data_IF_230842642976
#
_entry.id   IF_230842642976
#
_cell.length_a   1.000
_cell.length_b   1.000
_cell.length_c   1.000
_cell.angle_alpha   90.00
_cell.angle_beta   90.00
_cell.angle_gamma   90.00
#
_symmetry.space_group_name_H-M   'P 1'
#
loop_
_entity.id
_entity.type
_entity.pdbx_description
1 polymer ?
#
# COMPACT_ATOMS: atom_id res chain seq x y z
N UNK A 1 -10.37 15.69 9.98
CA UNK A 1 -10.04 14.39 10.68
C UNK A 1 -8.90 13.57 9.96
N UNK A 2 -8.16 13.20 10.42
CA UNK A 2 -7.53 12.40 9.69
C UNK A 2 -7.93 10.61 9.91
N UNK A 3 -7.75 10.48 8.64
CA UNK A 3 -8.49 8.90 8.20
C UNK A 3 -7.71 7.96 8.64
N UNK A 4 -7.93 6.51 9.03
CA UNK A 4 -7.46 5.44 9.81
C UNK A 4 -7.58 4.71 8.51
N UNK A 5 -6.42 3.55 8.30
CA UNK A 5 -6.54 2.83 7.61
C UNK A 5 -5.76 1.74 8.63
N UNK A 6 -6.33 0.46 8.50
CA UNK A 6 -6.15 -1.02 9.27
C UNK A 6 -5.25 -1.65 8.23
N UNK A 7 -4.17 -2.26 9.04
CA UNK A 7 -3.24 -3.04 8.41
C UNK A 7 -3.41 -4.92 9.38
N UNK A 8 -4.05 -4.86 9.83
CA UNK A 8 -4.15 -6.23 10.90
C UNK A 8 -4.61 -7.43 9.56
N UNK A 9 -5.25 -7.42 8.89
CA UNK A 9 -5.57 -8.66 8.27
C UNK A 9 -4.01 -9.01 7.43
N UNK A 10 -3.44 -7.99 6.77
CA UNK A 10 -2.54 -8.25 6.25
C UNK A 10 -1.43 -8.54 6.68
N UNK A 11 -0.99 -8.25 8.09
CA UNK A 11 -0.09 -8.77 8.82
C UNK A 11 -0.26 -10.23 9.68
N UNK A 12 -1.24 -10.19 10.18
CA UNK A 12 -1.95 -11.83 10.43
C UNK A 12 -1.84 -12.68 9.32
N UNK A 13 -1.81 -12.44 7.82
CA UNK A 13 -1.36 -13.40 6.88
C UNK A 13 -0.20 -13.34 5.96
N UNK A 14 1.09 -12.49 6.85
CA UNK A 14 2.41 -12.49 6.62
C UNK A 14 3.54 -13.21 7.41
N UNK A 15 4.41 -13.55 7.23
CA UNK A 15 5.51 -14.20 7.91
C UNK A 15 5.37 -13.80 9.75
N UNK A 16 5.34 -14.07 10.99
CA UNK A 16 5.43 -15.90 10.84
C UNK A 16 4.12 -16.56 10.61
N UNK A 17 3.14 -15.87 10.51
CA UNK A 17 1.66 -16.61 11.01
C UNK A 17 1.04 -16.78 9.59
N UNK A 18 2.09 -16.40 8.15
CA UNK A 18 1.29 -16.86 7.14
C UNK A 18 0.66 -18.00 7.05
N UNK A 19 -0.26 -18.95 6.46
CA UNK A 19 -0.26 -20.17 6.26
C UNK A 19 -1.55 -20.66 8.19
N UNK A 20 -0.95 -19.94 9.01
CA UNK A 20 -1.31 -20.47 10.06
C UNK A 20 -2.76 -19.65 10.79
N UNK A 21 -3.14 -18.55 10.28
CA UNK A 21 -4.29 -18.30 10.36
C UNK A 21 -5.49 -18.11 8.90
N UNK A 22 -6.17 -19.45 8.98
CA UNK A 22 -7.42 -19.50 7.43
C UNK A 22 -7.98 -18.32 7.65
N UNK A 23 -8.34 -18.33 6.60
CA UNK A 23 -9.69 -17.10 5.90
C UNK A 23 -10.98 -17.53 6.59
N UNK A 24 -11.56 -18.46 7.10
CA UNK A 24 -12.52 -18.53 8.03
C UNK A 24 -12.26 -17.57 9.30
N UNK A 25 -11.41 -17.58 9.70
CA UNK A 25 -11.03 -16.95 11.38
C UNK A 25 -10.69 -15.56 10.81
N UNK A 26 -10.23 -15.17 9.80
CA UNK A 26 -9.78 -13.91 9.59
C UNK A 26 -11.29 -12.71 8.66
N UNK A 27 -12.29 -13.83 8.45
CA UNK A 27 -13.86 -13.14 8.36
C UNK A 27 -14.69 -12.66 9.79
N UNK A 28 -13.98 -13.02 10.84
CA UNK A 28 -14.74 -12.33 12.08
C UNK A 28 -14.10 -11.52 12.09
N UNK A 29 -12.87 -11.54 12.41
CA UNK A 29 -12.04 -10.67 12.31
C UNK A 29 -12.62 -9.01 11.76
N UNK A 30 -12.24 -9.23 10.19
CA UNK A 30 -12.99 -8.42 8.80
C UNK A 30 -14.13 -7.71 9.49
N UNK A 31 -15.13 -8.67 9.59
CA UNK A 31 -16.45 -7.82 10.10
C UNK A 31 -16.56 -7.48 11.27
N UNK A 32 -15.69 -7.13 12.33
CA UNK A 32 -15.42 -6.15 13.26
C UNK A 32 -15.03 -5.05 13.17
N UNK A 33 -13.93 -5.01 12.12
CA UNK A 33 -12.79 -3.79 11.69
C UNK A 33 -13.91 -3.04 10.63
N UNK A 34 -14.64 -3.45 10.01
CA UNK A 34 -15.59 -3.16 8.78
C UNK A 34 -16.68 -2.24 9.73
N UNK A 35 -16.86 -2.28 10.98
CA UNK A 35 -17.89 -1.43 11.67
C UNK A 35 -16.98 -0.37 12.84
N UNK A 36 -15.03 -0.65 12.86
CA UNK A 36 -15.00 0.66 13.12
C UNK A 36 -14.51 1.82 12.74
N UNK A 37 -15.14 2.24 11.01
CA UNK A 37 -15.30 3.10 10.85
C UNK A 37 -13.41 3.53 9.81
N UNK A 38 -13.18 3.00 9.65
CA UNK A 38 -11.53 2.85 8.94
C UNK A 38 -11.93 3.04 7.49
N UNK A 39 -10.74 4.05 6.66
CA UNK A 39 -10.91 3.97 5.45
C UNK A 39 -10.37 3.28 4.56
N UNK A 40 -9.47 2.25 4.88
CA UNK A 40 -9.53 1.41 3.96
C UNK A 40 -9.59 0.27 4.87
N UNK A 41 -9.64 -1.44 4.60
CA UNK A 41 -9.10 -2.38 5.21
C UNK A 41 -7.62 -2.84 4.44
N UNK A 42 -6.09 -2.87 4.72
CA UNK A 42 -5.40 -3.44 3.70
C UNK A 42 -5.30 -4.99 4.18
N UNK A 43 -5.61 -5.78 3.63
CA UNK A 43 -5.48 -6.88 3.64
C UNK A 43 -4.90 -8.06 2.71
N UNK A 44 -3.84 -7.27 1.89
CA UNK A 44 -3.05 -8.39 1.53
C UNK A 44 -1.81 -7.48 1.18
N UNK A 45 -0.63 -8.06 0.92
CA UNK A 45 0.46 -7.85 0.32
C UNK A 45 1.68 -8.73 -0.41
N UNK A 46 2.48 -7.98 -1.30
CA UNK A 46 3.56 -8.68 -1.99
C UNK A 46 3.71 -10.33 -1.14
N UNK A 47 4.25 -9.86 -0.14
CA UNK A 47 4.43 -11.12 1.30
C UNK A 47 3.46 -12.01 1.19
N UNK A 48 2.50 -11.95 1.40
CA UNK A 48 1.55 -12.66 1.59
C UNK A 48 1.11 -13.54 0.35
N UNK A 49 1.37 -13.38 -0.80
CA UNK A 49 1.61 -13.98 -2.54
C UNK A 49 2.68 -14.66 -2.17
N UNK A 50 3.27 -14.18 -2.15
CA UNK A 50 4.50 -14.84 -2.21
C UNK A 50 4.42 -16.10 -1.32
N UNK A 51 4.63 -16.11 0.43
CA UNK A 51 3.93 -16.92 1.16
C UNK A 51 3.18 -17.79 0.45
N UNK A 52 2.16 -17.54 0.12
CA UNK A 52 0.91 -18.71 -0.64
C UNK A 52 1.61 -19.78 -1.59
N UNK A 53 2.47 -18.89 -2.67
CA UNK A 53 3.23 -19.66 -3.67
C UNK A 53 3.98 -20.66 -2.96
N UNK A 54 5.11 -20.18 -1.75
CA UNK A 54 6.34 -20.69 -1.36
C UNK A 54 5.86 -22.50 -0.71
N UNK A 55 4.52 -22.28 -0.15
CA UNK A 55 4.04 -22.80 0.96
C UNK A 55 2.69 -23.68 0.66
N UNK A 56 2.35 -23.05 -0.27
CA UNK A 56 1.02 -24.02 -0.92
C UNK A 56 -0.03 -23.70 0.01
N UNK A 57 -0.32 -22.38 0.61
CA UNK A 57 -1.28 -22.29 1.60
C UNK A 57 -2.74 -22.01 0.32
N UNK A 58 -3.61 -21.23 1.46
CA UNK A 58 -4.66 -20.87 1.07
C UNK A 58 -4.38 -19.83 -0.66
N UNK A 59 -5.25 -19.84 -1.67
CA UNK A 59 -5.02 -18.69 -2.32
C UNK A 59 -5.30 -17.52 -1.87
N UNK A 60 -4.48 -16.81 -2.33
CA UNK A 60 -4.48 -15.18 -1.93
C UNK A 60 -6.22 -14.53 -2.46
N UNK A 61 -5.93 -14.91 -3.51
CA UNK A 61 -7.18 -14.44 -4.62
C UNK A 61 -8.77 -14.74 -4.08
N UNK A 62 -8.64 -16.17 -3.19
CA UNK A 62 -10.20 -16.66 -2.68
C UNK A 62 -10.50 -15.76 -1.07
N UNK A 63 -9.27 -15.83 -0.66
CA UNK A 63 -9.36 -14.98 0.86
C UNK A 63 -9.74 -13.77 0.38
N UNK A 64 -8.89 -13.09 -0.57
CA UNK A 64 -9.86 -11.39 -0.90
C UNK A 64 -10.82 -11.20 -1.48
N UNK A 65 -11.29 -12.10 -2.27
CA UNK A 65 -13.14 -12.08 -2.69
C UNK A 65 -13.81 -12.75 -1.13
N UNK A 66 -13.20 -13.38 -0.43
CA UNK A 66 -14.02 -13.70 0.92
C UNK A 66 -14.21 -12.58 1.39
N UNK A 67 -13.50 -11.56 1.96
CA UNK A 67 -13.31 -10.41 2.79
C UNK A 67 -14.06 -9.67 1.92
N UNK A 68 -13.97 -9.71 0.87
CA UNK A 68 -14.80 -8.32 -0.39
C UNK A 68 -16.35 -8.65 -0.16
N UNK A 69 -16.74 -10.01 -0.09
CA UNK A 69 -17.85 -10.75 0.29
C UNK A 69 -18.22 -10.29 1.89
N UNK A 70 -17.66 -9.61 2.65
CA UNK A 70 -18.24 -9.97 3.92
C UNK A 70 -17.99 -8.33 4.38
N UNK A 71 -17.03 -7.71 3.80
CA UNK A 71 -16.81 -6.20 3.93
C UNK A 71 -17.52 -4.83 3.26
N UNK A 72 -18.06 -3.97 3.65
CA UNK A 72 -18.13 -2.80 2.83
C UNK A 72 -17.38 -1.94 2.82
N UNK A 73 -16.41 -1.31 3.93
CA UNK A 73 -15.21 -0.71 4.00
C UNK A 73 -13.87 -1.30 2.58
N UNK A 74 -13.80 -0.53 2.22
CA UNK A 74 -13.00 -0.68 0.72
C UNK A 74 -11.60 -1.35 1.33
N UNK A 75 -11.04 -2.80 0.21
CA UNK A 75 -10.17 -3.59 0.43
C UNK A 75 -8.84 -2.56 0.10
N UNK A 76 -7.66 -2.45 0.75
CA UNK A 76 -6.40 -2.38 0.14
C UNK A 76 -5.31 -3.40 0.31
N UNK A 77 -4.41 -3.56 -1.02
CA UNK A 77 -3.25 -3.92 -1.28
C UNK A 77 -1.81 -3.24 -1.01
N UNK A 78 -1.25 -3.84 -0.76
CA UNK A 78 0.53 -3.01 -0.17
C UNK A 78 1.61 -3.73 -1.26
N UNK A 79 1.79 -3.02 -2.31
CA UNK A 79 3.16 -3.98 -3.32
C UNK A 79 4.53 -2.66 -3.12
N UNK A 80 5.07 -3.44 -3.56
CA UNK A 80 6.98 -2.94 -3.36
C UNK A 80 6.79 -2.66 -4.86
N UNK A 81 6.10 -1.24 -5.80
CA UNK A 81 6.28 -0.79 -7.01
C UNK A 81 6.33 -1.80 -8.02
N UNK A 82 7.43 -2.27 -8.99
CA UNK A 82 7.23 -3.02 -9.65
C UNK A 82 8.03 -4.41 -9.64
N UNK A 83 8.49 -4.28 -7.92
CA UNK A 83 8.72 -6.18 -7.43
C UNK A 83 7.71 -6.82 -7.18
N UNK A 84 6.24 -5.94 -7.09
CA UNK A 84 5.01 -6.49 -6.52
C UNK A 84 5.59 -7.62 -5.30
N UNK A 85 5.27 -8.83 -5.85
CA UNK A 85 5.28 -9.52 -4.56
C UNK A 85 6.26 -10.30 -4.10
N UNK A 86 7.84 -10.00 -5.37
CA UNK A 86 9.32 -10.76 -5.09
C UNK A 86 10.17 -9.74 -4.56
N UNK A 87 11.33 -10.33 -4.99
CA UNK A 87 12.80 -9.54 -4.64
C UNK A 87 13.18 -8.82 -6.15
N UNK A 88 12.89 -9.20 -7.43
CA UNK A 88 13.19 -9.07 -8.37
C UNK A 88 12.13 -8.19 -9.26
N UNK A 89 12.91 -7.08 -9.86
CA UNK A 89 11.58 -6.16 -10.62
C UNK A 89 11.11 -7.22 -11.92
N UNK A 90 9.70 -7.05 -11.96
CA UNK A 90 8.94 -8.05 -12.77
C UNK A 90 8.45 -7.02 -14.13
N UNK A 91 8.20 -7.62 -15.35
CA UNK A 91 7.97 -6.82 -16.79
C UNK A 91 6.67 -6.10 -16.66
N UNK A 92 6.07 -5.23 -17.41
CA UNK A 92 5.19 -4.92 -17.27
C UNK A 92 3.94 -5.47 -17.86
N UNK A 93 3.63 -6.55 -18.69
CA UNK A 93 2.64 -7.11 -19.01
C UNK A 93 2.40 -7.77 -17.76
N UNK A 94 3.21 -8.62 -16.70
CA UNK A 94 2.91 -9.34 -15.85
C UNK A 94 2.37 -8.33 -14.53
N UNK A 95 3.18 -6.63 -14.15
CA UNK A 95 2.61 -6.09 -13.31
C UNK A 95 0.70 -5.43 -13.79
N UNK A 96 -0.08 -5.71 -14.92
CA UNK A 96 -0.62 -5.17 -15.90
C UNK A 96 -1.81 -6.31 -15.37
N UNK A 97 -1.53 -7.21 -15.58
CA UNK A 97 -2.19 -8.45 -14.96
C UNK A 97 -2.55 -8.87 -13.96
N UNK A 98 -1.47 -8.53 -13.08
CA UNK A 98 -1.53 -8.87 -11.66
C UNK A 98 -2.42 -7.69 -10.64
N UNK A 99 -2.51 -6.73 -11.04
CA UNK A 99 -3.44 -5.60 -11.17
C UNK A 99 -4.54 -5.38 -11.61
N UNK A 100 -4.96 -5.84 -12.55
CA UNK A 100 -6.27 -6.24 -13.14
C UNK A 100 -7.00 -7.15 -12.32
N UNK A 101 -6.05 -8.62 -12.15
CA UNK A 101 -6.70 -9.80 -11.05
C UNK A 101 -7.49 -9.26 -10.04
N UNK A 102 -6.08 -8.47 -9.26
CA UNK A 102 -6.38 -7.82 -7.85
C UNK A 102 -7.64 -6.69 -8.21
N UNK A 103 -7.55 -6.50 -8.82
CA UNK A 103 -9.22 -5.24 -8.84
C UNK A 103 -10.46 -6.15 -9.60
N UNK A 104 -10.16 -7.03 -9.86
CA UNK A 104 -11.37 -8.09 -10.61
C UNK A 104 -11.68 -8.94 -9.48
N UNK A 105 -10.64 -8.92 -8.35
CA UNK A 105 -11.09 -10.30 -7.06
C UNK A 105 -11.28 -9.10 -6.20
N UNK A 106 -11.52 -7.79 -5.88
CA UNK A 106 -12.26 -6.62 -5.24
C UNK A 106 -11.43 -5.94 -4.56
N UNK A 107 -9.92 -5.47 -5.24
CA UNK A 107 -8.79 -4.75 -4.23
C UNK A 107 -9.76 -3.57 -4.65
N UNK A 108 -9.73 -2.17 -4.05
CA UNK A 108 -10.29 -1.13 -4.57
C UNK A 108 -9.13 -0.07 -4.13
N UNK A 109 -7.54 -0.51 -3.17
CA UNK A 109 -7.27 0.74 -2.89
C UNK A 109 -5.54 0.10 -3.00
N UNK A 110 -4.62 0.93 -3.70
CA UNK A 110 -3.60 -0.36 -3.63
C UNK A 110 -2.49 1.05 -3.43
N UNK A 111 -1.57 0.47 -2.39
CA UNK A 111 -0.37 1.26 -1.82
C UNK A 111 0.72 0.52 -2.36
N UNK A 112 1.98 1.69 -3.14
CA UNK A 112 2.51 1.37 -3.44
C UNK A 112 3.70 2.56 -2.40
N UNK A 113 4.60 1.42 -2.50
CA UNK A 113 6.25 2.20 -2.22
C UNK A 113 7.30 1.71 -2.95
N UNK A 114 8.22 2.64 -2.82
CA UNK A 114 9.85 1.97 -3.53
C UNK A 114 10.90 2.05 -2.15
N UNK A 115 11.26 1.09 -1.86
CA UNK A 115 12.18 1.11 -0.56
C UNK A 115 13.63 1.83 -0.38
N UNK A 116 13.73 2.31 -1.68
CA UNK A 116 15.02 2.88 -1.88
C UNK A 116 14.25 4.78 -2.44
N UNK A 117 12.90 4.84 -2.28
CA UNK A 117 12.19 6.00 -2.76
C UNK A 117 12.36 6.27 -4.65
N UNK A 118 12.71 5.28 -5.15
CA UNK A 118 13.18 5.10 -6.61
C UNK A 118 10.74 5.26 -7.03
N UNK A 119 10.68 6.57 -7.67
CA UNK A 119 9.54 7.20 -7.91
C UNK A 119 9.51 6.30 -9.18
N UNK A 120 10.27 6.00 -10.16
CA UNK A 120 10.51 5.54 -11.47
C UNK A 120 9.81 3.97 -11.63
N UNK A 121 9.83 3.51 -10.31
CA UNK A 121 9.57 1.48 -9.77
C UNK A 121 8.15 2.00 -9.59
N UNK A 122 7.59 3.30 -9.66
CA UNK A 122 6.05 3.38 -9.31
C UNK A 122 5.06 3.48 -10.57
N UNK A 123 6.00 3.94 -11.54
CA UNK A 123 5.15 4.42 -12.79
C UNK A 123 4.17 3.46 -13.49
N UNK A 124 4.90 1.98 -13.73
CA UNK A 124 4.21 1.09 -14.27
C UNK A 124 2.94 0.90 -13.64
N UNK A 125 3.14 0.11 -12.97
CA UNK A 125 2.28 -0.27 -11.87
C UNK A 125 1.28 0.88 -11.26
N UNK A 126 1.47 2.31 -11.33
CA UNK A 126 0.50 3.46 -10.83
C UNK A 126 -0.43 3.75 -12.20
N UNK A 127 0.20 3.41 -13.55
CA UNK A 127 -0.33 3.73 -14.53
C UNK A 127 -1.48 2.43 -14.76
N UNK A 128 -1.42 1.17 -13.98
CA UNK A 128 -1.65 0.16 -14.45
C UNK A 128 -2.97 0.36 -13.46
N UNK A 129 -2.94 0.57 -12.48
CA UNK A 129 -3.90 0.93 -10.94
C UNK A 129 -5.02 1.55 -11.81
N UNK A 130 -4.44 2.95 -11.80
CA UNK A 130 -5.45 4.10 -12.39
C UNK A 130 -6.07 3.76 -14.26
N UNK A 131 -5.11 2.66 -14.44
CA UNK A 131 -6.46 2.21 -15.86
C UNK A 131 -7.30 1.07 -15.23
N UNK A 132 -7.07 0.61 -14.63
CA UNK A 132 -7.60 0.11 -13.57
C UNK A 132 -9.25 0.24 -12.92
N UNK A 133 -9.20 1.32 -12.80
CA UNK A 133 -10.32 2.16 -12.15
C UNK A 133 -9.73 2.19 -10.86
N UNK A 134 -9.26 2.35 -10.12
CA UNK A 134 -8.63 1.75 -8.52
C UNK A 134 -8.35 3.16 -7.68
N UNK A 135 -8.18 3.27 -7.00
CA UNK A 135 -7.47 4.43 -5.70
C UNK A 135 -5.77 3.65 -6.12
N UNK A 136 -4.96 5.02 -6.13
CA UNK A 136 -3.52 4.67 -6.30
C UNK A 136 -2.88 5.73 -5.16
N UNK A 137 -2.34 5.05 -3.55
CA UNK A 137 -1.50 5.81 -3.04
C UNK A 137 0.26 5.22 -3.19
N UNK A 138 0.68 6.55 -3.12
CA UNK A 138 2.27 6.40 -3.47
C UNK A 138 2.96 6.64 -1.96
N UNK A 139 3.92 5.84 -2.11
CA UNK A 139 4.25 5.98 -0.38
C UNK A 139 5.84 6.51 -0.65
N UNK A 140 6.16 7.35 0.28
CA UNK A 140 7.37 7.42 0.51
C UNK A 140 8.33 7.19 1.81
N UNK A 141 9.32 6.47 1.83
CA UNK A 141 9.55 6.02 2.84
C UNK A 141 10.52 6.99 3.56
N UNK A 142 9.98 7.25 4.90
CA UNK A 142 11.03 8.02 5.64
C UNK A 142 12.17 7.18 6.53
N UNK A 143 13.69 7.90 5.95
CA UNK A 143 14.25 7.17 7.04
C UNK A 143 14.88 8.18 8.05
N UNK A 144 15.11 7.78 9.69
CA UNK A 144 15.54 8.69 10.39
C UNK A 144 17.06 8.79 10.38
N UNK A 145 17.48 9.90 10.69
CA UNK A 145 19.13 10.13 10.88
C UNK A 145 20.41 10.48 9.90
N UNK A 146 19.31 10.37 8.45
CA UNK A 146 20.06 11.19 7.20
C UNK A 146 20.08 12.84 7.54
N UNK A 147 20.78 13.58 7.33
CA UNK A 147 20.73 15.06 7.54
C UNK A 147 20.00 15.70 6.27
N UNK A 148 20.36 14.98 5.38
CA UNK A 148 19.04 15.71 4.26
C UNK A 148 18.01 15.21 3.46
N UNK A 149 17.02 13.68 4.82
CA UNK A 149 16.65 13.13 4.51
C UNK A 149 15.14 14.08 4.21
N UNK A 150 14.31 14.95 4.68
CA UNK A 150 13.57 15.54 4.78
C UNK A 150 13.72 16.08 3.37
N UNK A 151 14.79 17.09 2.80
CA UNK A 151 15.10 17.89 1.49
C UNK A 151 14.65 16.92 0.09
N UNK A 152 15.47 15.12 0.46
CA UNK A 152 15.31 13.91 -0.45
C UNK A 152 13.92 14.05 -0.53
N UNK A 153 12.70 13.66 0.51
CA UNK A 153 11.36 13.62 0.69
C UNK A 153 10.52 14.13 -0.32
N UNK A 154 11.05 15.79 -0.24
CA UNK A 154 10.52 17.14 -1.04
C UNK A 154 10.81 16.26 -2.46
N UNK A 155 11.73 16.31 -2.47
CA UNK A 155 12.39 16.17 -3.66
C UNK A 155 11.71 14.81 -4.74
N UNK A 156 11.48 13.72 -3.43
CA UNK A 156 10.66 12.64 -3.87
C UNK A 156 9.34 13.21 -4.31
N UNK A 157 8.66 13.37 -3.42
CA UNK A 157 7.21 14.02 -3.26
C UNK A 157 6.81 14.53 -4.96
N UNK A 158 7.57 15.74 -5.28
CA UNK A 158 7.37 16.31 -6.29
C UNK A 158 7.47 15.37 -7.86
N UNK A 159 7.77 14.20 -7.73
CA UNK A 159 8.18 13.51 -8.37
C UNK A 159 6.90 12.44 -8.99
N UNK A 160 6.10 12.47 -7.20
CA UNK A 160 4.71 11.80 -7.26
C UNK A 160 3.64 12.40 -8.28
N UNK A 161 3.88 13.87 -8.21
CA UNK A 161 2.78 14.21 -8.95
C UNK A 161 2.40 14.20 -10.42
N UNK A 162 4.08 13.63 -11.08
CA UNK A 162 3.62 12.78 -12.48
C UNK A 162 3.42 12.00 -12.54
N UNK A 163 3.00 10.84 -11.52
CA UNK A 163 2.64 9.25 -11.91
C UNK A 163 1.04 9.08 -12.23
N UNK A 164 0.73 10.05 -11.14
CA UNK A 164 -1.77 10.17 -11.20
C UNK A 164 -1.68 9.68 -9.82
N UNK A 165 -0.89 9.93 -8.69
CA UNK A 165 -1.07 8.86 -7.28
C UNK A 165 -2.60 9.76 -7.05
N UNK A 166 -3.70 9.20 -6.10
CA UNK A 166 -4.59 9.91 -5.78
C UNK A 166 -4.12 10.41 -4.93
N UNK A 167 -3.00 9.81 -3.56
CA UNK A 167 -2.49 10.27 -2.50
C UNK A 167 -1.21 9.88 -1.87
N UNK A 168 -0.74 10.77 -1.67
CA UNK A 168 0.91 11.03 -1.15
C UNK A 168 0.69 9.98 0.17
N UNK A 169 1.72 9.69 0.92
CA UNK A 169 1.99 9.05 2.19
C UNK A 169 3.48 9.02 2.54
N UNK A 170 3.42 9.12 4.13
CA UNK A 170 4.70 9.19 4.40
C UNK A 170 4.98 7.95 5.41
N UNK A 171 5.91 6.61 4.32
CA UNK A 171 5.89 5.31 4.96
C UNK A 171 7.19 5.29 6.40
N UNK A 172 6.73 5.28 7.54
CA UNK A 172 7.61 5.20 8.84
C UNK A 172 7.73 4.11 8.96
N UNK A 173 9.18 2.65 8.32
CA UNK A 173 8.94 1.27 9.09
C UNK A 173 9.85 1.39 9.97
N UNK A 174 10.50 2.87 10.77
CA UNK A 174 11.21 2.39 11.54
C UNK A 174 10.85 2.74 12.93
N UNK A 175 9.54 3.43 13.04
CA UNK A 175 8.86 4.53 14.05
C UNK A 175 9.12 5.35 14.46
N UNK A 176 10.03 6.01 13.80
CA UNK A 176 10.92 7.10 14.07
C UNK A 176 10.33 8.67 14.31
N UNK A 177 9.42 9.08 13.69
CA UNK A 177 8.84 9.76 13.48
C UNK A 177 7.47 10.10 14.49
N UNK A 178 8.12 10.62 15.42
CA UNK A 178 6.96 10.81 16.80
C UNK A 178 5.70 12.05 16.25
N UNK A 179 4.52 11.85 16.89
CA UNK A 179 3.28 12.60 16.12
C UNK A 179 3.52 14.00 16.12
N UNK A 180 4.97 14.63 16.35
CA UNK A 180 4.94 15.73 16.31
C UNK A 180 5.95 16.15 15.05
N UNK A 181 6.64 15.20 15.04
CA UNK A 181 7.11 14.84 13.69
C UNK A 181 6.67 14.33 12.42
N UNK A 182 5.29 13.54 12.31
CA UNK A 182 4.73 13.59 11.42
C UNK A 182 3.96 14.65 10.94
N UNK A 183 3.43 15.57 12.14
CA UNK A 183 2.88 16.52 11.58
C UNK A 183 3.82 17.85 10.69
N UNK A 184 4.98 17.57 11.69
CA UNK A 184 6.20 18.42 10.52
C UNK A 184 6.20 18.06 9.11
N UNK A 185 6.31 16.87 9.32
CA UNK A 185 6.94 15.96 8.05
C UNK A 185 5.54 16.33 6.90
N UNK A 186 4.30 16.27 6.89
CA UNK A 186 3.39 16.21 6.31
C UNK A 186 3.26 17.73 5.85
N UNK A 187 3.47 18.79 6.65
CA UNK A 187 3.53 20.16 6.87
C UNK A 187 4.63 20.38 5.60
N UNK A 188 6.30 20.29 5.84
CA UNK A 188 7.09 20.75 5.13
C UNK A 188 6.91 20.18 3.59
N UNK A 189 6.04 18.56 3.36
CA UNK A 189 5.98 18.28 2.36
C UNK A 189 5.06 19.04 1.61
N UNK A 190 3.81 19.52 2.32
CA UNK A 190 2.92 20.07 1.41
C UNK A 190 3.11 21.93 1.65
N UNK A 191 4.06 22.80 1.88
CA UNK A 191 4.69 23.61 1.79
C UNK A 191 5.84 23.58 0.74
N UNK A 192 6.68 23.02 0.73
CA UNK A 192 7.76 22.86 -0.37
C UNK A 192 7.59 22.08 -1.48
N UNK A 193 6.24 21.11 -1.33
CA UNK A 193 6.18 20.45 -2.54
C UNK A 193 5.39 21.53 -3.50
N UNK A 194 5.02 21.49 -5.21
CA UNK A 194 4.38 21.98 -5.93
C UNK A 194 2.68 22.24 -5.19
N UNK A 195 1.94 22.87 -5.91
CA UNK A 195 0.24 22.75 -5.30
C UNK A 195 -0.06 21.23 -5.61
N UNK A 196 0.49 20.21 -6.70
CA UNK A 196 0.01 19.95 -7.17
C UNK A 196 -0.08 18.69 -6.28
N UNK A 197 1.59 17.94 -6.03
CA UNK A 197 1.77 17.62 -5.29
C UNK A 197 1.64 17.59 -3.77
N UNK A 198 1.43 18.78 -2.95
CA UNK A 198 0.58 19.30 -1.56
C UNK A 198 -0.85 19.15 -1.75
N UNK A 199 -1.60 18.47 -3.28
CA UNK A 199 -2.93 18.15 -2.51
C UNK A 199 -3.03 16.96 -2.73
N UNK A 200 -2.07 16.05 -2.95
CA UNK A 200 -1.64 14.42 -2.79
C UNK A 200 -1.35 13.91 -1.32
N UNK A 201 -1.06 14.88 -0.21
CA UNK A 201 -0.69 14.81 0.88
C UNK A 201 -1.77 15.28 1.94
#
# INVERSE_FOLDING_TARGET
>A
MPRLIDTTIRLLSQEPLAGKVPTGELLGIAEVLDKAGFACLEVSGGGVFDTAVRRGVESPWERIRALKARTTTPLGLALRGRFLIGSRPVGTDFVRRFVSSAAENGVDVFRLHDPLNDVSNLRDPGAAIVNAGKEFHAGLVYSPGDPGAMDQLVEQAKQLSGIRATRALVHDPSGGLESRGHRVAARTLAVKADRQAARLL
#
